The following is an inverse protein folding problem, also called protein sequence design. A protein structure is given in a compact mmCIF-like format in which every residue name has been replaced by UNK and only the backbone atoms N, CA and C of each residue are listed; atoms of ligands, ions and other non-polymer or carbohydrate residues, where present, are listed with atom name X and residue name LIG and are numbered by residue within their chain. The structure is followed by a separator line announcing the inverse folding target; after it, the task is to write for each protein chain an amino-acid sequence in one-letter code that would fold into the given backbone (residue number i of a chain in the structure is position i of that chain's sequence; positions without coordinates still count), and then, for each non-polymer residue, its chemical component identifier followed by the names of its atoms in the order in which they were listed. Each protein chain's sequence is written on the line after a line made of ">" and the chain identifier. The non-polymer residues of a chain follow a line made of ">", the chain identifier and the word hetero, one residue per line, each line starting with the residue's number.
data_IF_670560980633
#
_entry.id   IF_670560980633
#
_cell.length_a   1.000
_cell.length_b   1.000
_cell.length_c   1.000
_cell.angle_alpha   90.00
_cell.angle_beta   90.00
_cell.angle_gamma   90.00
#
_symmetry.space_group_name_H-M   'P 1'
#
loop_
_entity.id
_entity.type
_entity.pdbx_description
1 polymer ?
#
# COMPACT_ATOMS: atom_id res chain seq x y z
N UNK A 1 13.79 10.24 -16.85
CA UNK A 1 13.50 9.27 -16.86
C UNK A 1 12.21 9.11 -16.07
N UNK A 2 10.57 9.36 -15.97
CA UNK A 2 9.89 8.95 -15.46
C UNK A 2 9.45 7.89 -14.21
N UNK A 3 8.97 8.35 -13.30
CA UNK A 3 9.13 7.60 -11.63
C UNK A 3 7.94 7.12 -11.52
N UNK A 4 7.26 6.02 -11.59
CA UNK A 4 6.30 5.55 -11.09
C UNK A 4 6.07 4.80 -10.05
N UNK A 5 5.18 5.75 -9.10
CA UNK A 5 4.86 5.90 -7.46
C UNK A 5 3.23 5.60 -7.74
N UNK A 6 3.45 3.92 -7.04
CA UNK A 6 1.91 3.26 -6.81
C UNK A 6 1.66 3.48 -5.12
N UNK A 7 0.40 3.76 -5.07
CA UNK A 7 -0.40 4.08 -3.71
C UNK A 7 -1.28 2.99 -3.73
N UNK A 8 -1.63 2.50 -2.35
CA UNK A 8 -2.74 1.65 -1.93
C UNK A 8 -2.81 1.57 -0.70
N UNK A 9 -4.25 1.62 -0.85
CA UNK A 9 -5.14 1.27 0.42
C UNK A 9 -5.62 0.05 0.72
N UNK A 10 -5.26 -0.54 2.00
CA UNK A 10 -5.52 -1.49 2.16
C UNK A 10 -6.42 -1.98 4.00
N UNK A 11 -7.08 -2.95 4.07
CA UNK A 11 -7.65 -2.94 5.03
C UNK A 11 -7.97 -4.55 4.99
N UNK A 12 -7.66 -5.21 6.11
CA UNK A 12 -7.67 -7.09 5.69
C UNK A 12 -7.52 -7.42 4.52
N UNK A 13 -6.41 -7.44 3.64
CA UNK A 13 -6.09 -8.08 2.34
C UNK A 13 -5.25 -9.13 2.30
N UNK A 14 -5.05 -9.55 3.03
CA UNK A 14 -4.16 -10.81 3.40
C UNK A 14 -4.25 -11.48 1.85
N UNK A 15 -5.45 -12.04 1.89
CA UNK A 15 -5.88 -12.84 0.79
C UNK A 15 -5.05 -12.18 -0.68
N UNK A 16 -4.89 -11.17 -0.86
CA UNK A 16 -4.95 -10.50 -2.28
C UNK A 16 -3.79 -9.50 -2.48
N UNK A 17 -2.80 -8.88 -1.45
CA UNK A 17 -1.90 -7.97 -1.37
C UNK A 17 -0.97 -8.68 -1.86
N UNK A 18 -0.18 -9.83 -1.68
CA UNK A 18 0.86 -10.27 -1.94
C UNK A 18 0.99 -10.52 -3.72
N UNK A 19 -0.19 -10.68 -4.34
CA UNK A 19 -0.43 -11.12 -5.69
C UNK A 19 -0.23 -9.78 -6.09
N UNK A 20 -1.16 -8.91 -5.72
CA UNK A 20 -0.72 -7.48 -5.98
C UNK A 20 0.42 -6.51 -5.73
N UNK A 21 1.45 -7.00 -4.76
CA UNK A 21 2.69 -6.35 -4.69
C UNK A 21 3.78 -7.18 -5.65
N UNK A 22 3.15 -8.66 -5.98
CA UNK A 22 3.87 -9.38 -6.80
C UNK A 22 3.91 -8.91 -8.26
N UNK A 23 2.86 -8.32 -8.52
CA UNK A 23 2.73 -7.47 -9.98
C UNK A 23 3.25 -6.38 -10.02
N UNK A 24 3.46 -5.17 -8.68
CA UNK A 24 3.76 -3.99 -8.91
C UNK A 24 5.12 -3.90 -8.69
N UNK A 25 6.00 -5.02 -8.41
CA UNK A 25 6.99 -4.59 -8.04
C UNK A 25 7.98 -4.68 -9.40
N UNK A 26 7.54 -5.29 -10.27
CA UNK A 26 8.28 -5.30 -11.63
C UNK A 26 8.37 -3.83 -12.32
N UNK A 27 7.36 -3.05 -11.78
CA UNK A 27 6.81 -1.99 -12.74
C UNK A 27 6.91 -0.63 -12.03
N UNK A 28 6.55 -0.91 -10.77
CA UNK A 28 6.71 0.31 -9.90
C UNK A 28 8.20 0.55 -9.15
N UNK A 29 8.41 2.21 -9.41
CA UNK A 29 9.63 2.67 -8.89
C UNK A 29 9.30 2.68 -7.13
N UNK A 30 8.12 2.56 -6.68
CA UNK A 30 7.40 3.01 -5.76
C UNK A 30 6.48 2.64 -5.24
N UNK A 31 6.60 1.68 -3.98
CA UNK A 31 4.99 1.51 -3.30
C UNK A 31 4.90 2.06 -2.22
N UNK A 32 3.63 2.70 -2.00
CA UNK A 32 3.29 2.66 -0.61
C UNK A 32 1.90 2.15 -0.48
N UNK A 33 1.90 1.69 0.78
CA UNK A 33 0.95 1.30 1.18
C UNK A 33 0.27 1.92 2.45
N UNK A 34 -0.74 2.16 2.48
CA UNK A 34 -1.73 2.91 3.57
C UNK A 34 -2.66 1.86 3.76
N UNK A 35 -2.53 1.33 5.41
CA UNK A 35 -3.31 0.40 5.59
C UNK A 35 -4.20 0.82 6.95
N UNK A 36 -5.29 0.31 6.75
CA UNK A 36 -6.35 1.12 7.93
C UNK A 36 -6.30 0.00 8.97
N UNK A 37 -5.58 -0.30 9.52
CA UNK A 37 -5.35 -1.09 10.70
C UNK A 37 -5.83 -2.93 10.99
N UNK A 38 -5.40 -2.83 9.57
CA UNK A 38 -5.78 -4.66 9.72
C UNK A 38 -5.51 -5.22 10.79
N UNK A 39 -6.57 -6.38 10.99
CA UNK A 39 -6.02 -7.09 11.95
C UNK A 39 -5.74 -8.74 11.61
N UNK A 40 -5.22 -8.95 9.96
CA UNK A 40 -5.35 -9.94 9.61
C UNK A 40 -3.38 -9.98 9.20
N UNK A 41 -2.42 -10.91 8.25
CA UNK A 41 -1.95 -10.38 8.12
C UNK A 41 -1.02 -9.99 6.93
N UNK A 42 -2.21 -8.57 6.36
CA UNK A 42 -2.02 -8.12 5.48
C UNK A 42 -0.55 -7.20 5.96
N UNK A 43 -0.02 -6.36 7.06
CA UNK A 43 1.19 -6.01 7.80
C UNK A 43 2.15 -6.70 7.12
N UNK A 44 2.12 -8.13 7.95
CA UNK A 44 3.10 -9.03 7.51
C UNK A 44 3.95 -9.20 6.64
N UNK A 45 2.69 -9.19 5.55
CA UNK A 45 3.15 -9.47 4.19
C UNK A 45 3.55 -8.40 3.55
N UNK A 46 2.93 -7.24 3.76
CA UNK A 46 3.51 -5.98 3.00
C UNK A 46 4.88 -5.95 3.67
N UNK A 47 5.40 -6.21 4.91
CA UNK A 47 6.98 -6.04 5.23
C UNK A 47 8.02 -7.37 4.70
N UNK A 48 6.97 -8.27 3.94
CA UNK A 48 8.42 -8.67 3.47
C UNK A 48 8.40 -8.54 1.72
N UNK A 49 8.20 -6.97 1.48
CA UNK A 49 8.37 -6.40 0.46
C UNK A 49 8.85 -5.15 0.21
N UNK A 50 9.79 -4.65 -0.80
CA UNK A 50 9.87 -3.27 -0.63
C UNK A 50 9.15 -2.00 -0.80
N UNK A 51 8.34 -2.21 -0.14
CA UNK A 51 7.07 -1.12 0.48
C UNK A 51 7.47 -0.29 1.62
N UNK A 52 6.55 0.95 1.23
CA UNK A 52 6.11 2.21 2.57
C UNK A 52 5.16 1.51 3.21
N UNK A 53 5.47 0.73 4.31
CA UNK A 53 4.05 0.82 5.50
C UNK A 53 3.55 1.71 6.38
N UNK A 54 2.37 2.22 5.71
CA UNK A 54 1.68 3.46 7.33
C UNK A 54 0.66 3.23 7.30
N UNK A 55 0.43 3.12 8.47
CA UNK A 55 -0.87 2.29 9.39
C UNK A 55 -1.52 3.92 9.16
N UNK A 56 -2.76 4.01 8.82
CA UNK A 56 -3.13 5.33 9.13
C UNK A 56 -5.09 5.19 9.25
N UNK A 57 -5.77 5.58 10.64
CA UNK A 57 -7.14 5.41 10.62
C UNK A 57 -7.95 6.14 9.51
N UNK A 58 -8.93 5.02 9.26
CA UNK A 58 -9.69 5.20 7.89
C UNK A 58 -11.12 6.16 7.72
N UNK A 59 -10.51 7.49 7.22
CA UNK A 59 -11.49 8.53 7.03
C UNK A 59 -12.42 8.46 5.98
N UNK A 60 -12.37 7.86 4.93
CA UNK A 60 -13.30 7.61 4.00
C UNK A 60 -12.32 7.08 2.84
N UNK A 61 -12.79 6.72 1.64
CA UNK A 61 -12.34 5.98 0.48
C UNK A 61 -11.52 7.58 -0.11
N UNK A 62 -12.50 8.16 -0.48
CA UNK A 62 -11.54 9.60 -1.18
C UNK A 62 -10.10 10.37 -0.20
N UNK A 63 -10.47 10.62 1.10
CA UNK A 63 -9.70 10.78 2.10
C UNK A 63 -8.57 9.98 2.34
N UNK A 64 -8.08 8.67 2.18
CA UNK A 64 -7.67 7.60 2.51
C UNK A 64 -6.49 7.56 1.26
N UNK A 65 -7.21 7.61 -0.25
CA UNK A 65 -6.78 7.82 -1.47
C UNK A 65 -5.79 8.81 -1.38
N UNK A 66 -6.43 10.20 -0.97
CA UNK A 66 -5.64 11.24 -0.80
C UNK A 66 -4.34 11.52 -0.19
N UNK A 67 -4.78 10.47 0.91
CA UNK A 67 -3.52 10.83 1.91
C UNK A 67 -2.48 9.62 1.34
N UNK A 68 -2.60 8.85 0.91
CA UNK A 68 -1.37 7.52 0.28
C UNK A 68 -1.20 8.24 -0.86
N UNK A 69 -1.49 9.22 -1.46
CA UNK A 69 -0.92 10.44 -2.54
C UNK A 69 0.56 10.94 -2.17
N UNK A 70 -0.23 11.79 -0.95
CA UNK A 70 0.38 12.59 -0.33
C UNK A 70 1.82 11.76 -0.30
N UNK A 71 1.95 10.47 0.24
CA UNK A 71 2.80 9.78 1.05
C UNK A 71 3.88 9.57 -0.38
N UNK A 72 3.48 9.45 -1.53
CA UNK A 72 4.35 9.54 -2.71
C UNK A 72 5.38 10.32 -2.67
N UNK A 73 6.74 9.85 -3.14
CA UNK A 73 7.82 10.86 -3.27
C UNK A 73 7.65 11.59 -5.08
#
# INVERSE_FOLDING_TARGET
>A
MSKLSVAIITFNEERNIERCLLSLQEVADEIVVVDSFSKDKTEEICKRFSVRFIPHIFEGHIQQKNYAIEQCN
#
